data_IF_646979088945
#
_entry.id   IF_646979088945
#
_cell.length_a   1.000
_cell.length_b   1.000
_cell.length_c   1.000
_cell.angle_alpha   90.00
_cell.angle_beta   90.00
_cell.angle_gamma   90.00
#
_symmetry.space_group_name_H-M   'P 1'
#
loop_
_entity.id
_entity.type
_entity.pdbx_description
1 polymer ?
#
# COMPACT_ATOMS: atom_id res chain seq x y z
N UNK A 1 0.75 14.43 -7.80
CA UNK A 1 0.76 12.88 -8.06
C UNK A 1 0.03 12.63 -8.91
N UNK A 2 0.33 12.57 -10.08
CA UNK A 2 -0.56 11.24 -10.78
C UNK A 2 -0.50 10.01 -10.74
N UNK A 3 -1.42 9.30 -11.03
CA UNK A 3 -1.58 7.69 -11.12
C UNK A 3 -0.54 7.57 -11.82
N UNK A 4 -0.01 7.83 -13.01
CA UNK A 4 0.77 7.16 -14.13
C UNK A 4 1.91 7.22 -13.64
N UNK A 5 2.27 8.61 -12.58
CA UNK A 5 3.74 8.52 -11.96
C UNK A 5 3.87 6.99 -10.57
N UNK A 6 2.95 6.61 -10.41
CA UNK A 6 3.60 5.42 -9.41
C UNK A 6 3.57 4.20 -10.76
N UNK A 7 3.11 4.12 -11.79
CA UNK A 7 3.61 2.80 -12.61
C UNK A 7 5.16 2.39 -12.93
N UNK A 8 5.58 1.10 -12.62
CA UNK A 8 6.40 0.97 -12.11
C UNK A 8 7.36 0.92 -10.59
N UNK A 9 6.71 1.78 -9.84
CA UNK A 9 7.48 2.13 -8.72
C UNK A 9 7.28 0.86 -7.79
N UNK A 10 8.21 1.16 -7.00
CA UNK A 10 7.86 0.16 -6.03
C UNK A 10 7.86 0.97 -4.48
N UNK A 11 6.86 0.94 -3.63
CA UNK A 11 6.80 1.66 -2.16
C UNK A 11 7.16 -0.17 -1.43
N UNK A 12 8.14 0.60 -0.14
CA UNK A 12 8.47 -0.69 1.01
C UNK A 12 7.79 -0.03 2.07
N UNK A 13 6.96 -0.41 3.02
CA UNK A 13 6.40 0.23 4.29
C UNK A 13 6.79 -0.57 5.47
N UNK A 14 6.50 -0.47 6.49
CA UNK A 14 6.46 -1.45 7.82
C UNK A 14 5.69 -0.57 8.72
N UNK A 15 4.43 -1.54 9.57
CA UNK A 15 3.26 -1.23 10.12
C UNK A 15 4.54 -0.93 11.78
N UNK A 16 3.97 -0.86 12.78
CA UNK A 16 4.12 -0.30 14.05
C UNK A 16 4.31 -1.61 14.67
N UNK A 17 3.98 -2.62 13.98
CA UNK A 17 3.38 -3.88 15.14
C UNK A 17 4.73 -4.91 14.56
N UNK A 18 5.49 -4.50 13.58
CA UNK A 18 6.64 -4.92 12.82
C UNK A 18 6.62 -5.89 11.56
N UNK A 19 4.84 -5.65 10.89
CA UNK A 19 4.61 -6.44 9.64
C UNK A 19 5.18 -5.42 8.75
N UNK A 20 5.56 -5.82 7.68
CA UNK A 20 5.83 -5.09 6.57
C UNK A 20 5.82 -5.70 5.03
N UNK A 21 5.53 -4.90 4.10
CA UNK A 21 4.84 -4.98 3.16
C UNK A 21 5.24 -4.20 1.81
N UNK A 22 5.53 -5.09 0.44
CA UNK A 22 6.41 -4.40 -0.52
C UNK A 22 4.74 -4.07 -1.41
N UNK A 23 4.75 -3.41 -1.90
CA UNK A 23 3.66 -2.60 -3.49
C UNK A 23 4.21 -2.48 -4.36
N UNK A 24 4.32 -3.29 -5.71
CA UNK A 24 4.66 -3.01 -6.79
C UNK A 24 3.54 -2.61 -7.36
N UNK A 25 3.35 -0.87 -8.53
CA UNK A 25 2.51 -0.73 -9.03
C UNK A 25 2.34 -0.94 -10.69
N UNK A 26 1.40 -1.09 -11.01
CA UNK A 26 1.12 -1.19 -12.70
C UNK A 26 -0.21 -0.85 -13.39
N UNK A 27 -0.36 -0.49 -14.31
CA UNK A 27 -1.35 0.51 -14.97
C UNK A 27 -3.12 0.31 -13.99
N UNK A 28 -3.25 -0.77 -14.23
CA UNK A 28 -4.63 -1.47 -13.93
C UNK A 28 -4.66 -2.11 -12.35
N UNK A 29 -3.47 -2.39 -11.80
CA UNK A 29 -3.08 -3.25 -10.67
C UNK A 29 -2.23 -2.96 -10.24
N UNK A 30 -2.24 -3.59 -8.97
CA UNK A 30 -0.82 -3.87 -8.06
C UNK A 30 -0.24 -5.06 -7.06
N UNK A 31 0.51 -5.19 -6.93
CA UNK A 31 1.29 -6.55 -6.73
C UNK A 31 1.76 -6.34 -5.05
N UNK A 32 0.46 -6.99 -4.17
CA UNK A 32 1.22 -6.68 -2.77
C UNK A 32 2.12 -8.23 -2.16
N UNK A 33 3.19 -8.04 -1.39
CA UNK A 33 3.86 -9.12 -0.89
C UNK A 33 4.02 -8.76 0.59
N UNK A 34 3.83 -9.65 1.45
CA UNK A 34 4.11 -9.31 3.43
C UNK A 34 5.75 -9.75 2.97
N UNK A 35 6.52 -9.09 3.64
CA UNK A 35 7.73 -8.90 3.68
C UNK A 35 8.35 -9.57 5.32
N UNK A 36 7.60 -9.76 6.54
CA UNK A 36 7.31 -9.55 7.55
C UNK A 36 6.20 -9.81 8.44
N UNK A 37 5.79 -10.68 9.09
CA UNK A 37 4.67 -10.88 9.67
C UNK A 37 3.94 -12.24 9.63
N UNK A 38 2.77 -12.24 10.29
CA UNK A 38 2.67 -13.37 9.76
C UNK A 38 2.02 -14.33 8.72
N UNK A 39 1.63 -13.30 7.81
CA UNK A 39 1.59 -13.52 6.40
C UNK A 39 3.01 -13.63 5.21
N UNK A 40 4.38 -13.63 6.15
CA UNK A 40 5.54 -13.33 5.23
C UNK A 40 5.23 -14.73 4.18
N UNK A 41 5.97 -13.84 3.01
CA UNK A 41 5.64 -14.95 1.61
C UNK A 41 4.60 -14.79 1.37
N UNK A 42 3.25 -14.05 1.28
CA UNK A 42 2.31 -13.90 1.08
C UNK A 42 2.32 -12.72 -0.26
N UNK A 43 1.51 -13.00 -1.25
CA UNK A 43 1.70 -11.91 -2.43
C UNK A 43 -0.21 -12.20 -2.80
N UNK A 44 -0.67 -11.09 -3.31
CA UNK A 44 -2.01 -10.90 -4.15
C UNK A 44 -1.61 -9.89 -4.84
N UNK A 45 -2.43 -10.22 -6.22
CA UNK A 45 -2.29 -9.15 -7.51
C UNK A 45 -3.98 -8.66 -7.65
N UNK A 46 -4.03 -7.47 -7.58
CA UNK A 46 -5.65 -6.90 -7.36
C UNK A 46 -5.45 -5.36 -7.84
N UNK A 47 -6.63 -5.62 -8.30
CA UNK A 47 -7.23 -4.04 -9.15
C UNK A 47 -7.15 -2.71 -7.74
N UNK A 48 -6.38 -1.92 -8.20
CA UNK A 48 -6.87 -0.63 -6.91
C UNK A 48 -7.46 0.84 -7.78
N UNK A 49 -7.96 1.41 -6.68
CA UNK A 49 -8.21 2.85 -7.07
C UNK A 49 -7.03 3.41 -6.29
N UNK A 50 -7.10 4.78 -7.16
CA UNK A 50 -5.68 5.50 -6.31
C UNK A 50 -6.19 7.12 -6.57
N UNK A 51 -5.89 8.07 -5.28
CA UNK A 51 -6.58 9.09 -5.62
C UNK A 51 -5.25 10.17 -4.48
N UNK A 52 -4.78 11.15 -5.31
CA UNK A 52 -3.80 12.27 -4.22
C UNK A 52 -5.28 13.49 -3.52
N UNK A 53 -4.82 12.77 -2.40
CA UNK A 53 -5.86 14.08 -1.34
C UNK A 53 -5.01 15.15 -1.41
N UNK A 54 -3.95 15.48 -1.34
CA UNK A 54 -3.12 16.60 -0.90
C UNK A 54 -1.74 16.45 -1.79
N UNK A 55 -0.70 17.68 -1.77
CA UNK A 55 0.24 17.24 -2.41
C UNK A 55 0.78 16.21 -1.50
N UNK A 56 2.22 15.13 -2.09
CA UNK A 56 2.58 14.32 -2.24
C UNK A 56 1.57 13.06 -0.37
N UNK A 57 0.85 13.21 -0.84
CA UNK A 57 -0.55 12.42 -0.18
C UNK A 57 -1.38 11.32 -0.54
N UNK A 58 -1.36 10.36 -0.32
CA UNK A 58 -1.48 9.09 -1.26
C UNK A 58 -2.86 8.46 -1.06
N UNK A 59 -3.73 8.20 -1.42
CA UNK A 59 -4.33 7.16 -1.20
C UNK A 59 -4.67 6.11 -2.19
N UNK A 60 -4.74 5.06 -1.55
CA UNK A 60 -5.32 3.71 -2.50
C UNK A 60 -5.78 2.89 -1.39
N UNK A 61 -6.76 2.42 -2.32
CA UNK A 61 -7.89 0.91 -1.74
C UNK A 61 -8.10 -0.52 -2.79
N UNK A 62 -7.96 -1.27 -2.17
CA UNK A 62 -8.60 -2.56 -3.10
C UNK A 62 -9.38 -3.41 -2.71
N UNK A 63 -9.68 -4.64 -3.23
CA UNK A 63 -10.39 -5.51 -2.69
C UNK A 63 -9.77 -6.48 -3.04
N UNK A 64 -9.17 -7.18 -1.58
CA UNK A 64 -8.65 -8.84 -2.09
C UNK A 64 -9.37 -10.06 -3.07
N UNK A 65 -8.66 -10.75 -3.59
CA UNK A 65 -9.49 -12.12 -3.80
C UNK A 65 -9.93 -12.62 -2.81
N UNK A 66 -9.12 -12.85 -1.15
CA UNK A 66 -9.71 -13.12 0.19
C UNK A 66 -10.75 -12.41 0.89
N UNK A 67 -11.14 -11.40 -0.10
CA UNK A 67 -12.55 -10.58 0.02
C UNK A 67 -11.72 -9.10 1.58
N UNK A 68 -10.62 -9.19 1.88
CA UNK A 68 -10.13 -8.18 2.62
C UNK A 68 -10.52 -6.97 1.82
N UNK A 69 -11.18 -6.32 2.37
CA UNK A 69 -11.17 -4.41 1.58
C UNK A 69 -10.06 -3.52 2.43
N UNK A 70 -8.88 -3.39 1.67
CA UNK A 70 -7.60 -2.57 2.07
C UNK A 70 -8.09 -1.29 1.62
N UNK A 71 -7.47 -0.45 2.43
CA UNK A 71 -7.26 1.41 2.24
C UNK A 71 -5.92 1.86 2.99
N UNK A 72 -5.34 2.40 2.19
CA UNK A 72 -3.62 3.08 2.47
C UNK A 72 -3.82 4.48 2.50
N UNK A 73 -3.32 5.23 2.91
CA UNK A 73 -2.85 6.38 3.10
C UNK A 73 -1.19 6.20 3.20
N UNK A 74 -0.63 6.61 2.33
CA UNK A 74 0.88 7.40 2.09
C UNK A 74 1.16 8.88 1.92
N UNK A 75 1.69 9.04 3.25
CA UNK A 75 2.07 10.85 3.73
C UNK A 75 3.58 10.91 3.29
N UNK A 76 4.32 10.67 1.81
CA UNK A 76 5.26 11.12 1.57
C UNK A 76 6.10 11.96 2.14
N UNK A 77 5.72 13.16 2.19
CA UNK A 77 6.16 14.29 3.15
C UNK A 77 6.90 13.80 4.42
N UNK A 78 6.24 13.09 5.08
CA UNK A 78 6.26 12.50 6.95
C UNK A 78 7.04 11.24 6.67
N UNK A 79 7.12 10.46 5.83
CA UNK A 79 7.24 9.28 5.42
C UNK A 79 6.52 8.29 6.32
N UNK A 80 5.02 8.51 6.46
CA UNK A 80 4.25 7.94 6.98
C UNK A 80 3.28 6.70 6.32
N UNK A 81 2.65 5.66 7.02
CA UNK A 81 1.54 4.82 6.29
C UNK A 81 0.61 4.70 7.25
N UNK A 82 -0.64 5.00 7.44
CA UNK A 82 -1.84 4.57 7.63
C UNK A 82 -2.81 3.28 6.54
N UNK A 83 -2.93 2.33 7.66
CA UNK A 83 -3.70 1.33 6.32
C UNK A 83 -5.08 0.93 7.36
N UNK A 84 -6.27 0.86 6.75
CA UNK A 84 -7.39 0.79 7.31
C UNK A 84 -8.01 -0.78 6.63
N UNK A 85 -8.21 -2.08 7.11
CA UNK A 85 -8.37 -2.91 5.89
C UNK A 85 -9.61 -3.92 7.19
N UNK A 86 -10.32 -4.48 6.34
CA UNK A 86 -11.81 -5.03 6.74
C UNK A 86 -11.55 -6.38 6.32
N UNK A 87 -11.68 -7.43 7.10
CA UNK A 87 -11.64 -9.15 6.85
C UNK A 87 -13.04 -9.08 7.97
N UNK A 88 -13.74 -10.16 6.76
CA UNK A 88 -15.57 -10.37 7.04
C UNK A 88 -16.06 -8.62 7.45
N UNK A 89 -15.79 -9.21 9.04
CA UNK A 89 -16.67 -8.44 9.85
C UNK A 89 -15.88 -7.16 10.79
N UNK A 90 -14.67 -7.48 10.94
CA UNK A 90 -13.82 -6.95 11.60
C UNK A 90 -12.83 -5.88 10.78
N UNK A 91 -12.65 -4.65 11.89
CA UNK A 91 -12.11 -3.40 11.05
C UNK A 91 -11.11 -3.50 12.02
N UNK A 92 -9.64 -3.59 10.81
CA UNK A 92 -7.88 -3.34 11.40
C UNK A 92 -7.75 -1.80 11.10
N UNK A 93 -6.80 -1.35 11.77
CA UNK A 93 -6.14 0.08 12.05
C UNK A 93 -4.33 0.00 11.93
N UNK A 94 -3.90 -0.09 11.33
CA UNK A 94 -2.36 0.49 11.59
C UNK A 94 -1.67 1.73 10.77
N UNK A 95 -0.91 1.93 11.93
CA UNK A 95 -0.24 2.83 11.27
C UNK A 95 1.50 2.38 11.42
N UNK A 96 2.00 3.04 10.49
CA UNK A 96 3.62 2.89 10.76
C UNK A 96 4.83 3.45 9.78
N UNK A 97 5.53 3.39 8.90
CA UNK A 97 6.67 4.24 8.11
C UNK A 97 6.82 3.74 7.08
N UNK A 98 7.25 4.48 6.08
CA UNK A 98 7.31 4.26 5.13
C UNK A 98 8.57 3.92 4.78
N UNK A 99 9.67 2.81 4.15
CA UNK A 99 10.71 2.69 4.32
C UNK A 99 11.79 3.03 2.92
N UNK A 100 11.00 2.55 2.12
CA UNK A 100 11.33 3.31 0.37
C UNK A 100 10.40 3.28 -0.08
N UNK A 101 10.58 4.38 -1.09
CA UNK A 101 9.45 4.61 -2.21
C UNK A 101 10.49 5.25 -3.36
N UNK A 102 10.84 4.18 -4.08
CA UNK A 102 12.02 4.51 -5.60
C UNK A 102 11.09 4.92 -6.80
N UNK A 103 11.06 5.96 -6.90
CA UNK A 103 10.51 6.58 -8.37
C UNK A 103 11.54 5.87 -9.12
N UNK A 104 11.32 5.49 -10.44
CA UNK A 104 11.84 5.80 -11.53
C UNK A 104 12.14 6.85 -11.84
N UNK A 105 13.56 7.05 -12.51
CA UNK A 105 13.59 8.64 -12.62
C UNK A 105 13.16 8.33 -14.36
N UNK A 106 12.56 9.78 -14.39
CA UNK A 106 12.21 9.91 -15.57
C UNK A 106 13.77 10.57 -16.38
#
# INVERSE_FOLDING_TARGET
MEKSELIGQTLIYEYDNGESYKLEFEESTLVWTCLAGVAKGHSGIEKYDFVEVASEIIFISWLEQSREVVSIVFNLNTMKVFCSYVYEINKHQWKGKIISFKRSKG
#
